data_IF_366502831215
#
_entry.id   IF_366502831215
#
_cell.length_a   1.000
_cell.length_b   1.000
_cell.length_c   1.000
_cell.angle_alpha   90.00
_cell.angle_beta   90.00
_cell.angle_gamma   90.00
#
_symmetry.space_group_name_H-M   'P 1'
#
loop_
_entity.id
_entity.type
_entity.pdbx_description
1 polymer ?
#
# COMPACT_ATOMS: atom_id res chain seq x y z
N UNK A 1 -5.61 -10.58 -5.23
CA UNK A 1 -5.80 -11.99 -5.06
C UNK A 1 -4.54 -12.80 -4.63
N UNK A 2 -3.56 -12.88 -5.78
CA UNK A 2 -2.76 -13.95 -5.17
C UNK A 2 -1.76 -12.82 -4.47
N UNK A 3 -1.67 -11.11 -4.82
CA UNK A 3 -0.80 -10.86 -3.82
C UNK A 3 -1.51 -10.56 -2.34
N UNK A 4 -3.06 -10.77 -2.24
CA UNK A 4 -3.91 -11.17 -0.62
C UNK A 4 -3.41 -11.87 0.23
N UNK A 5 -2.98 -13.04 -0.98
CA UNK A 5 -2.74 -14.39 -0.09
C UNK A 5 -1.54 -14.99 0.87
N UNK A 6 -0.35 -14.09 0.28
CA UNK A 6 1.04 -13.83 0.01
C UNK A 6 0.70 -13.04 1.32
N UNK A 7 0.56 -12.11 1.28
CA UNK A 7 0.15 -10.95 2.77
C UNK A 7 -0.26 -11.45 3.72
N UNK A 8 -1.52 -12.34 3.49
CA UNK A 8 -2.00 -13.35 4.86
C UNK A 8 -1.19 -13.87 5.52
N UNK A 9 -0.07 -14.86 4.65
CA UNK A 9 1.38 -15.83 5.30
C UNK A 9 1.79 -14.88 5.76
N UNK A 10 2.30 -13.75 5.24
CA UNK A 10 3.29 -12.38 5.56
C UNK A 10 2.90 -11.78 7.15
N UNK A 11 1.70 -11.62 7.31
CA UNK A 11 1.61 -10.79 8.33
C UNK A 11 1.02 -12.05 9.43
N UNK A 12 0.95 -13.05 9.48
CA UNK A 12 1.15 -13.97 10.21
C UNK A 12 2.30 -14.97 10.87
N UNK A 13 3.11 -14.93 10.04
CA UNK A 13 4.57 -15.33 10.04
C UNK A 13 5.68 -13.68 10.38
N UNK A 14 5.96 -12.87 9.99
CA UNK A 14 6.47 -11.73 9.70
C UNK A 14 5.72 -10.20 11.25
N UNK A 15 4.65 -10.28 11.30
CA UNK A 15 3.61 -9.49 11.83
C UNK A 15 3.39 -8.52 10.85
N UNK A 16 1.88 -7.53 11.26
CA UNK A 16 1.43 -6.90 9.82
C UNK A 16 2.68 -5.16 10.17
N UNK A 17 3.42 -4.71 10.93
CA UNK A 17 4.42 -3.56 10.85
C UNK A 17 5.50 -4.16 9.54
N UNK A 18 6.26 -5.11 9.62
CA UNK A 18 6.91 -5.81 8.44
C UNK A 18 6.21 -5.95 6.88
N UNK A 19 5.13 -6.30 7.03
CA UNK A 19 4.24 -6.72 5.74
C UNK A 19 3.70 -5.18 5.29
N UNK A 20 3.71 -4.25 6.38
CA UNK A 20 3.14 -3.00 5.61
C UNK A 20 4.49 -2.22 5.43
N UNK A 21 5.33 -2.30 5.76
CA UNK A 21 7.10 -1.89 4.87
C UNK A 21 7.29 -2.88 3.73
N UNK A 22 6.83 -3.77 3.53
CA UNK A 22 7.18 -4.40 2.22
C UNK A 22 5.90 -4.12 1.52
N UNK A 23 4.71 -3.65 1.47
CA UNK A 23 3.71 -2.74 0.99
C UNK A 23 4.29 -1.65 0.04
N UNK A 24 5.03 -0.90 1.11
CA UNK A 24 5.37 0.51 1.06
C UNK A 24 6.40 0.73 0.39
N UNK A 25 7.52 -0.76 0.00
CA UNK A 25 8.33 -0.67 -0.58
C UNK A 25 8.02 -1.31 -2.30
N UNK A 26 7.24 -1.63 -2.38
CA UNK A 26 6.27 -2.13 -3.68
C UNK A 26 6.13 -1.33 -4.38
N UNK A 27 4.70 -0.22 -3.72
CA UNK A 27 4.55 0.63 -4.02
C UNK A 27 5.42 1.58 -4.84
N UNK A 28 6.50 2.32 -4.08
CA UNK A 28 7.54 3.23 -4.11
C UNK A 28 8.70 2.44 -5.17
N UNK A 29 8.84 1.18 -5.69
CA UNK A 29 9.07 1.14 -6.45
C UNK A 29 8.66 0.75 -8.03
N UNK A 30 7.50 0.36 -7.91
CA UNK A 30 6.49 0.52 -8.89
C UNK A 30 6.44 1.75 -9.25
N UNK A 31 5.77 2.61 -8.97
CA UNK A 31 6.09 3.92 -9.19
C UNK A 31 7.20 4.42 -9.64
N UNK A 32 8.28 4.72 -9.40
CA UNK A 32 9.84 5.13 -9.88
C UNK A 32 9.93 4.46 -11.04
N UNK A 33 9.43 2.86 -11.28
CA UNK A 33 9.57 1.78 -12.36
C UNK A 33 8.53 2.19 -13.76
N UNK A 34 7.68 2.72 -13.00
CA UNK A 34 6.01 3.67 -13.89
C UNK A 34 6.65 4.29 -14.78
N UNK A 35 7.41 5.43 -14.10
CA UNK A 35 8.20 6.92 -14.57
C UNK A 35 9.21 6.51 -15.79
N UNK A 36 10.32 5.44 -15.26
CA UNK A 36 11.07 5.35 -16.17
C UNK A 36 11.10 4.11 -17.06
N UNK A 37 9.78 3.92 -17.38
CA UNK A 37 9.88 2.68 -18.19
C UNK A 37 10.23 2.92 -19.74
N UNK A 38 10.85 2.50 -20.35
CA UNK A 38 11.16 3.03 -22.05
C UNK A 38 10.28 2.34 -22.64
N UNK A 39 9.60 0.71 -22.17
CA UNK A 39 8.41 0.55 -23.37
C UNK A 39 6.69 0.24 -22.59
N UNK A 40 6.22 0.07 -23.30
CA UNK A 40 4.62 -0.29 -22.85
C UNK A 40 4.44 -1.60 -22.40
N UNK A 41 5.42 -2.48 -22.61
CA UNK A 41 5.62 -3.90 -22.16
C UNK A 41 5.93 -3.96 -20.64
N UNK A 42 7.42 -3.40 -20.90
CA UNK A 42 8.46 -3.06 -19.33
C UNK A 42 7.03 -2.43 -18.17
N UNK A 43 6.42 -1.31 -18.81
CA UNK A 43 5.46 -0.77 -18.13
C UNK A 43 4.20 -1.59 -17.50
N UNK A 44 3.68 -2.50 -18.25
CA UNK A 44 3.01 -3.58 -17.61
C UNK A 44 3.08 -4.42 -16.81
N UNK A 45 4.70 -4.91 -17.21
CA UNK A 45 5.06 -5.48 -16.27
C UNK A 45 5.26 -4.97 -14.96
N UNK A 46 5.61 -3.68 -14.96
CA UNK A 46 5.83 -3.25 -13.39
C UNK A 46 4.05 -2.95 -12.78
N UNK A 47 3.42 -2.82 -13.46
CA UNK A 47 1.62 -2.68 -13.58
C UNK A 47 1.36 -4.49 -12.61
N UNK A 48 2.01 -4.81 -13.34
CA UNK A 48 1.54 -6.58 -12.66
C UNK A 48 2.22 -6.82 -11.09
N UNK A 49 3.53 -6.15 -10.98
CA UNK A 49 3.61 -6.19 -10.11
C UNK A 49 2.80 -5.28 -8.88
N UNK A 50 3.20 -3.90 -9.02
CA UNK A 50 2.42 -3.16 -8.24
C UNK A 50 0.86 -3.85 -7.73
N UNK A 51 0.32 -4.47 -8.82
CA UNK A 51 -0.93 -5.18 -8.76
C UNK A 51 -0.96 -6.35 -7.17
N UNK A 52 0.59 -6.52 -6.85
CA UNK A 52 0.40 -7.49 -6.10
C UNK A 52 0.15 -6.50 -4.47
N UNK A 53 1.57 -5.46 -5.03
CA UNK A 53 1.38 -4.75 -3.68
C UNK A 53 -0.01 -3.85 -3.71
N UNK A 54 -0.57 -4.05 -4.29
CA UNK A 54 -2.34 -3.58 -3.59
C UNK A 54 -3.31 -4.78 -3.18
N UNK A 55 -2.72 -5.80 -3.72
CA UNK A 55 -3.47 -6.79 -3.38
C UNK A 55 -3.04 -7.37 -1.61
N UNK A 56 -2.17 -6.98 -1.17
CA UNK A 56 -1.19 -7.14 -0.36
C UNK A 56 -1.72 -6.27 0.90
N UNK A 57 -1.83 -5.04 -0.12
CA UNK A 57 -1.69 -3.46 0.83
C UNK A 57 -3.23 -3.72 1.77
N UNK A 58 -4.31 -4.38 0.98
CA UNK A 58 -5.75 -4.20 1.51
C UNK A 58 -5.63 -5.00 2.58
N UNK A 59 -5.61 -6.27 2.86
CA UNK A 59 -5.36 -7.00 3.91
C UNK A 59 -4.82 -6.50 4.94
N UNK A 60 -3.57 -6.10 5.03
CA UNK A 60 -2.45 -5.69 6.01
C UNK A 60 -2.95 -4.40 6.30
N UNK A 61 -3.19 -3.39 5.75
CA UNK A 61 -4.07 -2.58 6.46
C UNK A 61 -5.12 -2.24 7.11
N UNK A 62 -6.29 -3.31 6.34
CA UNK A 62 -7.70 -3.52 7.10
C UNK A 62 -7.20 -4.08 8.35
N UNK A 63 -6.33 -5.60 8.36
CA UNK A 63 -6.03 -6.41 9.83
C UNK A 63 -5.37 -5.20 10.72
N UNK A 64 -4.31 -4.53 10.53
CA UNK A 64 -3.42 -3.53 11.07
C UNK A 64 -4.80 -2.29 11.74
N UNK A 65 -5.25 -1.97 11.06
CA UNK A 65 -6.64 -1.08 11.79
C UNK A 65 -7.50 -1.40 12.36
N UNK A 66 -7.80 -2.92 12.26
CA UNK A 66 -8.95 -3.25 12.98
C UNK A 66 -8.22 -3.54 14.48
N UNK A 67 -6.77 -4.28 14.53
CA UNK A 67 -6.27 -4.43 15.50
C UNK A 67 -5.86 -3.64 16.52
N UNK A 68 -5.82 -2.15 16.13
CA UNK A 68 -5.68 -0.88 16.60
C UNK A 68 -7.00 -0.20 17.03
N UNK A 69 -8.02 -0.47 16.52
CA UNK A 69 -9.15 0.09 16.72
C UNK A 69 -10.14 -0.41 17.49
N UNK A 70 -10.36 0.68 18.74
CA UNK A 70 -11.75 0.26 19.74
C UNK A 70 -13.04 -0.56 18.80
N UNK A 71 -13.75 -1.55 19.65
CA UNK A 71 -15.59 -1.98 18.85
C UNK A 71 -16.16 -1.04 18.19
N UNK A 72 -16.29 -0.02 18.96
CA UNK A 72 -17.47 0.75 18.59
C UNK A 72 -17.45 1.76 17.09
N UNK A 73 -15.75 1.97 16.86
CA UNK A 73 -15.40 2.57 16.00
C UNK A 73 -14.84 2.21 15.00
N UNK A 74 -14.40 0.92 14.83
CA UNK A 74 -14.16 0.02 13.92
C UNK A 74 -14.91 -0.30 12.51
N UNK A 75 -16.15 0.06 12.50
CA UNK A 75 -16.52 0.68 11.17
C UNK A 75 -16.07 1.62 10.48
N UNK A 76 -15.86 3.10 10.87
CA UNK A 76 -15.38 3.86 10.75
C UNK A 76 -13.99 4.03 10.47
N UNK A 77 -13.04 3.28 10.98
CA UNK A 77 -11.66 3.12 10.43
C UNK A 77 -11.66 2.03 10.03
N UNK A 78 -12.28 1.30 9.12
CA UNK A 78 -11.74 0.19 7.73
C UNK A 78 -12.73 1.21 6.92
N UNK A 79 -13.24 2.35 6.82
CA UNK A 79 -13.96 2.81 5.45
C UNK A 79 -12.61 4.07 5.16
N UNK A 80 -11.58 4.47 6.45
CA UNK A 80 -11.02 5.78 6.27
C UNK A 80 -9.93 5.19 4.96
N UNK A 81 -9.27 4.52 4.94
CA UNK A 81 -8.36 3.93 4.13
C UNK A 81 -8.80 3.89 3.06
N UNK A 82 -9.62 2.88 2.87
CA UNK A 82 -11.34 3.00 1.42
C UNK A 82 -11.12 4.31 0.92
N UNK A 83 -11.68 4.94 1.00
CA UNK A 83 -12.33 6.95 1.19
C UNK A 83 -10.84 7.14 0.39
N UNK A 84 -9.70 7.25 1.23
CA UNK A 84 -8.61 8.04 1.10
C UNK A 84 -7.63 6.96 -0.42
N UNK A 85 -7.82 5.91 -0.53
CA UNK A 85 -7.70 4.79 -1.86
C UNK A 85 -8.35 6.26 -2.67
N UNK A 86 -9.42 5.77 -2.75
CA UNK A 86 -10.48 6.46 -4.13
C UNK A 86 -10.33 7.70 -4.67
N UNK A 87 -10.26 8.78 -3.29
CA UNK A 87 -9.90 10.14 -3.17
C UNK A 87 -8.06 10.00 -4.51
N UNK A 88 -7.39 9.14 -3.73
CA UNK A 88 -5.94 9.58 -4.38
C UNK A 88 -5.74 8.78 -5.59
N UNK A 89 -6.98 8.01 -5.90
CA UNK A 89 -7.01 7.17 -7.60
C UNK A 89 -7.52 8.40 -8.44
N UNK A 90 -8.82 9.16 -7.97
CA UNK A 90 -9.17 10.19 -8.49
C UNK A 90 -8.21 11.46 -8.81
N UNK A 91 -7.86 11.38 -7.89
CA UNK A 91 -6.89 12.58 -7.95
C UNK A 91 -5.83 12.48 -8.98
N UNK A 92 -5.34 11.17 -8.99
CA UNK A 92 -4.30 10.66 -10.06
C UNK A 92 -4.67 10.88 -11.26
N UNK A 93 -6.59 9.97 -11.48
CA UNK A 93 -6.75 10.39 -12.48
C UNK A 93 -6.99 11.94 -13.57
N UNK A 94 -7.51 12.81 -12.48
CA UNK A 94 -7.48 14.31 -12.71
C UNK A 94 -6.10 14.40 -13.59
N UNK A 95 -4.80 14.04 -12.69
CA UNK A 95 -3.41 15.11 -12.76
C UNK A 95 -2.78 14.26 -13.84
N UNK A 96 -3.14 12.86 -14.79
CA UNK A 96 -2.86 12.47 -15.42
C UNK A 96 -3.71 12.91 -16.78
N UNK A 97 -4.65 13.92 -16.91
CA UNK A 97 -5.12 14.58 -17.97
C UNK A 97 -4.46 15.84 -18.45
N UNK A 98 -4.06 16.43 -16.81
CA UNK A 98 -3.77 17.53 -17.27
C UNK A 98 -1.72 17.57 -17.40
N UNK A 99 -1.06 16.33 -17.05
CA UNK A 99 0.22 16.67 -16.85
C UNK A 99 0.52 14.96 -18.07
N UNK A 100 2.03 15.37 -17.72
CA UNK A 100 2.81 13.95 -18.63
C UNK A 100 2.79 12.87 -17.45
N UNK A 101 2.31 11.73 -17.70
CA UNK A 101 2.30 10.47 -17.09
C UNK A 101 3.74 10.44 -16.08
N UNK A 102 4.91 10.67 -16.39
CA UNK A 102 5.78 10.79 -16.08
C UNK A 102 6.30 11.65 -14.53
N UNK A 103 5.59 12.73 -14.79
CA UNK A 103 5.89 13.52 -13.25
C UNK A 103 4.56 13.55 -12.63
N UNK A 104 3.13 12.50 -13.10
CA UNK A 104 2.39 11.86 -12.61
C UNK A 104 2.68 11.03 -11.29
N UNK A 105 3.12 9.78 -12.23
CA UNK A 105 3.65 8.56 -11.04
C UNK A 105 4.97 9.23 -10.30
N UNK A 106 6.25 10.21 -10.35
CA UNK A 106 7.28 10.87 -9.51
C UNK A 106 6.13 11.60 -8.31
N UNK A 107 5.64 12.27 -8.68
CA UNK A 107 4.48 12.71 -7.52
C UNK A 107 3.80 11.72 -6.93
N UNK A 108 3.06 10.56 -7.32
CA UNK A 108 2.53 9.58 -6.48
C UNK A 108 3.87 8.85 -5.80
N UNK A 109 5.18 8.67 -6.43
CA UNK A 109 6.16 7.93 -5.08
C UNK A 109 6.12 8.70 -4.67
N UNK A 110 5.98 10.18 -4.27
CA UNK A 110 5.96 10.49 -2.57
C UNK A 110 5.40 9.96 -1.52
N UNK A 111 4.46 9.60 -1.91
CA UNK A 111 3.31 9.20 -0.84
C UNK A 111 3.88 7.90 -0.11
N UNK A 112 4.26 6.70 -1.32
CA UNK A 112 4.62 5.47 -0.59
C UNK A 112 6.04 5.84 0.09
N UNK A 113 6.81 6.74 -0.17
CA UNK A 113 8.29 7.41 0.38
C UNK A 113 7.58 7.83 1.58
N UNK A 114 6.78 8.57 2.31
CA UNK A 114 6.64 9.38 3.64
C UNK A 114 5.96 8.40 3.79
N UNK A 115 5.05 7.02 3.23
CA UNK A 115 4.59 5.81 4.17
C UNK A 115 5.62 4.94 4.63
N UNK A 116 7.07 4.53 4.06
CA UNK A 116 8.04 4.02 4.29
C UNK A 116 8.61 4.65 5.46
N UNK A 117 9.02 5.81 5.46
CA UNK A 117 9.89 6.33 6.66
C UNK A 117 8.56 6.25 7.44
N UNK A 118 7.45 6.71 7.74
CA UNK A 118 6.48 6.48 8.59
C UNK A 118 6.27 5.21 9.65
N UNK A 119 6.69 3.99 8.82
CA UNK A 119 6.47 2.63 9.10
C UNK A 119 7.73 2.21 9.95
N UNK A 120 8.56 3.09 9.99
CA UNK A 120 10.06 2.96 11.19
C UNK A 120 9.21 3.58 12.41
N UNK A 121 8.37 4.39 12.77
CA UNK A 121 7.70 4.50 13.71
C UNK A 121 6.43 4.17 14.48
N UNK A 122 6.00 3.15 13.17
CA UNK A 122 4.80 2.29 13.60
C UNK A 122 5.01 1.78 14.61
N UNK A 123 4.51 1.31 15.86
CA UNK A 123 4.04 0.34 17.07
C UNK A 123 3.60 -0.78 16.66
N UNK A 124 4.32 -2.26 16.81
CA UNK A 124 4.02 -3.60 16.51
C UNK A 124 2.65 -3.68 16.98
N UNK A 125 1.87 -4.40 16.02
CA UNK A 125 0.62 -4.35 16.80
C UNK A 125 0.64 -5.68 18.19
N UNK A 126 -0.14 -5.40 18.99
CA UNK A 126 -0.17 -5.95 20.48
C UNK A 126 -0.58 -7.88 19.82
N UNK A 127 -1.00 -8.53 19.21
CA UNK A 127 -1.95 -9.79 18.88
C UNK A 127 -0.60 -10.90 18.53
N UNK A 128 0.89 -10.28 18.35
CA UNK A 128 2.25 -10.32 18.09
C UNK A 128 2.69 -11.35 19.64
N UNK A 129 2.36 -10.47 20.34
CA UNK A 129 2.75 -10.44 21.38
C UNK A 129 1.80 -11.84 22.30
N UNK A 130 1.03 -11.82 22.35
CA UNK A 130 -0.30 -12.62 23.23
C UNK A 130 -0.20 -14.33 22.83
N UNK A 131 0.39 -14.49 21.69
CA UNK A 131 0.40 -15.85 20.61
C UNK A 131 1.69 -16.36 20.72
N UNK A 132 2.27 -15.85 21.76
CA UNK A 132 3.66 -16.52 22.01
C UNK A 132 3.80 -16.78 23.19
#
# INVERSE_FOLDING_TARGET
FVGSWVAGWTNAKYGRRFSLFMVAADYFFSWIGMAVAPSSTIFLLIRFFNGFGCGSSMVTVITYVVELSDQDVRGMMLTIPQISQMAGQLAAAILGYYVRYYYVSLIAALFPAIMLIFCFFLPETPSNLILK
#
